data_IF_955339780853
#
_entry.id   IF_955339780853
#
_cell.length_a   1.000
_cell.length_b   1.000
_cell.length_c   1.000
_cell.angle_alpha   90.00
_cell.angle_beta   90.00
_cell.angle_gamma   90.00
#
_symmetry.space_group_name_H-M   'P 1'
#
loop_
_entity.id
_entity.type
_entity.pdbx_description
1 polymer ?
#
# COMPACT_ATOMS: atom_id res chain seq x y z
N UNK A 1 -9.65 -23.37 -17.42
CA UNK A 1 -9.82 -22.16 -16.28
C UNK A 1 -11.24 -21.87 -16.74
N UNK A 2 -12.34 -21.42 -16.02
CA UNK A 2 -13.26 -20.51 -15.72
C UNK A 2 -12.60 -19.01 -16.18
N UNK A 3 -13.65 -18.43 -17.13
CA UNK A 3 -13.46 -17.22 -17.88
C UNK A 3 -13.46 -16.55 -16.42
N UNK A 4 -12.22 -15.62 -15.75
CA UNK A 4 -12.67 -14.79 -14.61
C UNK A 4 -12.17 -13.48 -15.84
N UNK A 5 -13.89 -12.53 -15.06
CA UNK A 5 -13.76 -11.23 -15.12
C UNK A 5 -12.95 -10.06 -14.71
N UNK A 6 -12.63 -9.33 -16.36
CA UNK A 6 -11.55 -8.57 -15.81
C UNK A 6 -12.13 -7.31 -15.19
N UNK A 7 -12.33 -6.63 -13.83
CA UNK A 7 -12.83 -5.88 -13.40
C UNK A 7 -12.44 -4.57 -13.91
N UNK A 8 -11.13 -3.78 -13.96
CA UNK A 8 -10.63 -3.09 -14.56
C UNK A 8 -9.41 -2.89 -15.11
N UNK A 9 -9.23 -2.14 -16.49
CA UNK A 9 -8.24 -1.81 -17.16
C UNK A 9 -7.94 -0.72 -17.30
N UNK A 10 -6.10 -0.21 -17.18
CA UNK A 10 -5.76 0.75 -17.47
C UNK A 10 -4.40 0.71 -18.00
N UNK A 11 -4.16 1.77 -18.77
CA UNK A 11 -2.69 2.14 -19.48
C UNK A 11 -2.14 3.00 -18.76
N UNK A 12 -1.14 2.99 -17.98
CA UNK A 12 -0.72 4.11 -17.07
C UNK A 12 0.39 4.89 -18.62
N UNK A 13 1.21 5.79 -17.94
CA UNK A 13 1.89 6.77 -18.84
C UNK A 13 3.45 5.94 -18.96
N UNK A 14 3.69 4.55 -18.38
CA UNK A 14 4.90 4.28 -18.67
C UNK A 14 4.54 3.40 -19.71
N UNK A 15 3.52 3.07 -20.54
CA UNK A 15 2.84 2.10 -21.40
C UNK A 15 2.54 0.51 -20.57
N UNK A 16 2.71 0.44 -19.49
CA UNK A 16 2.23 -0.69 -18.37
C UNK A 16 0.60 -0.46 -18.62
N UNK A 17 0.36 -1.70 -18.90
CA UNK A 17 -1.93 -2.53 -18.99
C UNK A 17 -1.49 -3.21 -17.85
N UNK A 18 -2.74 -2.57 -16.75
CA UNK A 18 -2.84 -3.13 -15.55
C UNK A 18 -4.01 -3.63 -15.63
N UNK A 19 -4.62 -5.04 -15.31
CA UNK A 19 -5.83 -5.57 -16.03
C UNK A 19 -6.16 -6.20 -14.37
N UNK A 20 -6.90 -5.61 -13.91
CA UNK A 20 -7.43 -6.44 -12.28
C UNK A 20 -8.41 -7.27 -12.43
N UNK A 21 -8.47 -8.40 -12.00
CA UNK A 21 -9.40 -9.18 -11.23
C UNK A 21 -9.90 -9.58 -9.82
N UNK A 22 -10.89 -10.73 -10.00
CA UNK A 22 -10.51 -10.98 -8.34
C UNK A 22 -9.11 -11.85 -7.76
N UNK A 23 -9.31 -10.80 -6.25
CA UNK A 23 -8.12 -10.91 -5.94
C UNK A 23 -6.39 -10.82 -6.58
N UNK A 24 -6.55 -10.46 -7.95
CA UNK A 24 -5.48 -9.88 -8.40
C UNK A 24 -5.39 -8.83 -9.57
N UNK A 25 -4.37 -8.83 -9.71
CA UNK A 25 -3.80 -6.83 -10.79
C UNK A 25 -2.58 -7.97 -11.39
N UNK A 26 -2.74 -8.10 -13.12
CA UNK A 26 -1.84 -8.39 -13.42
C UNK A 26 -1.23 -6.78 -13.81
N UNK A 27 0.30 -6.53 -14.07
CA UNK A 27 1.04 -6.27 -14.52
C UNK A 27 1.97 -6.77 -16.22
N UNK A 28 1.29 -6.01 -17.14
CA UNK A 28 1.37 -6.45 -18.38
C UNK A 28 2.03 -5.17 -19.49
N UNK A 29 3.62 -5.41 -19.50
CA UNK A 29 4.48 -4.51 -20.90
C UNK A 29 3.60 -4.71 -22.01
N UNK A 30 2.95 -2.98 -22.39
CA UNK A 30 2.48 -2.55 -23.42
C UNK A 30 2.75 -2.99 -24.53
N UNK A 31 4.46 -2.89 -24.72
CA UNK A 31 4.99 -2.74 -25.56
C UNK A 31 4.74 -4.70 -26.27
N UNK A 32 5.74 -5.18 -25.53
CA UNK A 32 6.18 -6.17 -25.94
C UNK A 32 5.05 -7.23 -25.77
N UNK A 33 4.03 -6.87 -25.37
CA UNK A 33 2.52 -7.63 -24.29
C UNK A 33 2.91 -9.12 -23.69
N UNK A 34 3.99 -8.67 -22.78
CA UNK A 34 4.16 -9.89 -21.76
C UNK A 34 4.23 -9.15 -20.40
N UNK A 35 3.16 -10.55 -19.60
CA UNK A 35 3.17 -10.67 -18.18
C UNK A 35 4.91 -9.63 -17.47
N UNK A 36 4.56 -9.24 -16.42
CA UNK A 36 6.07 -8.45 -16.32
C UNK A 36 5.21 -8.78 -14.58
N UNK A 37 4.75 -8.65 -13.87
CA UNK A 37 4.42 -9.03 -12.33
C UNK A 37 2.55 -9.48 -12.29
N UNK A 38 2.66 -9.89 -11.45
CA UNK A 38 1.50 -9.88 -10.63
C UNK A 38 1.28 -9.77 -9.23
N UNK A 39 0.39 -8.82 -8.65
CA UNK A 39 0.42 -8.71 -7.45
C UNK A 39 -1.11 -9.01 -6.49
N UNK A 40 -0.86 -9.95 -5.85
CA UNK A 40 -2.41 -10.28 -5.27
C UNK A 40 -2.76 -9.31 -3.69
N UNK A 41 -3.68 -9.49 -4.64
CA UNK A 41 -4.64 -7.93 -3.60
C UNK A 41 -4.58 -9.33 -1.99
N UNK A 42 -4.18 -8.56 -1.04
CA UNK A 42 -4.49 -8.97 0.47
C UNK A 42 -4.47 -10.28 0.67
N UNK A 43 -3.61 -11.41 0.79
CA UNK A 43 -4.23 -12.66 0.92
C UNK A 43 -5.47 -13.02 2.07
N UNK A 44 -6.31 -12.28 2.74
CA UNK A 44 -6.95 -12.63 3.67
C UNK A 44 -8.06 -12.37 3.89
N UNK A 45 -8.13 -10.91 2.80
CA UNK A 45 -9.47 -10.41 2.15
C UNK A 45 -10.35 -11.71 0.92
N UNK A 46 -11.27 -12.36 1.12
CA UNK A 46 -12.14 -12.01 0.28
C UNK A 46 -12.52 -11.81 -0.48
N UNK A 47 -12.38 -11.80 -1.74
CA UNK A 47 -12.52 -10.58 -3.10
C UNK A 47 -11.72 -9.15 -2.91
N UNK A 48 -10.43 -8.63 -2.58
CA UNK A 48 -9.76 -7.90 -3.22
C UNK A 48 -9.88 -7.61 -4.14
N UNK A 49 -10.09 -6.22 -5.02
CA UNK A 49 -10.50 -6.29 -6.01
C UNK A 49 -10.04 -4.81 -6.40
N UNK A 50 -9.35 -4.14 -7.97
CA UNK A 50 -9.27 -2.47 -8.13
C UNK A 50 -10.07 -2.28 -9.41
N UNK A 51 -11.07 -1.25 -8.66
CA UNK A 51 -11.92 -0.34 -9.43
C UNK A 51 -11.67 0.27 -10.42
N UNK A 52 -10.60 1.27 -9.86
CA UNK A 52 -10.07 2.12 -10.23
C UNK A 52 -8.63 2.42 -10.27
N UNK A 53 -7.82 3.67 -11.37
CA UNK A 53 -6.39 3.44 -11.42
C UNK A 53 -5.95 4.86 -11.95
N UNK A 54 -5.19 5.46 -11.51
CA UNK A 54 -4.83 6.75 -12.14
C UNK A 54 -2.84 7.13 -11.93
N UNK A 55 -2.89 7.97 -12.64
CA UNK A 55 -1.39 8.39 -12.20
C UNK A 55 -1.46 9.63 -11.98
N UNK A 56 -0.43 9.65 -11.14
CA UNK A 56 0.28 10.91 -10.21
C UNK A 56 1.42 11.29 -10.85
N UNK A 57 1.83 12.68 -11.21
CA UNK A 57 3.29 13.65 -11.73
C UNK A 57 3.68 13.20 -10.88
N UNK A 58 4.11 12.46 -9.71
CA UNK A 58 5.30 11.91 -9.43
C UNK A 58 5.90 10.71 -9.77
N UNK A 59 5.72 9.83 -11.03
CA UNK A 59 5.45 8.54 -11.58
C UNK A 59 5.42 7.20 -10.39
N UNK A 60 3.77 7.39 -10.08
CA UNK A 60 3.32 6.47 -9.54
C UNK A 60 1.64 6.17 -9.96
N UNK A 61 1.59 4.79 -9.98
CA UNK A 61 -0.06 4.34 -9.88
C UNK A 61 -0.62 3.94 -9.33
N UNK A 62 -1.77 5.16 -8.96
CA UNK A 62 -2.68 5.03 -7.87
C UNK A 62 -3.67 4.20 -8.26
N UNK A 63 -4.22 2.95 -7.18
CA UNK A 63 -5.27 2.07 -7.54
C UNK A 63 -6.25 2.44 -6.47
N UNK A 64 -7.66 2.49 -6.38
CA UNK A 64 -8.49 2.66 -5.25
C UNK A 64 -9.11 1.04 -5.58
N UNK A 65 -9.30 -0.14 -3.98
CA UNK A 65 -9.75 -1.09 -4.01
C UNK A 65 -10.82 -0.89 -2.89
N UNK A 66 -11.35 -2.20 -2.66
CA UNK A 66 -12.46 -2.64 -1.69
C UNK A 66 -11.66 -2.55 -0.57
N UNK A 67 -10.58 -2.39 -0.09
CA UNK A 67 -9.83 -2.56 1.31
C UNK A 67 -9.27 -1.21 1.47
N UNK A 68 -9.33 0.37 0.70
CA UNK A 68 -7.91 1.32 0.72
C UNK A 68 -7.81 1.62 -0.47
N UNK A 69 -6.39 2.30 -0.34
CA UNK A 69 -5.79 2.59 -1.83
C UNK A 69 -4.72 1.69 -1.86
N UNK A 70 -3.83 1.33 -3.11
CA UNK A 70 -2.59 1.18 -3.11
C UNK A 70 -1.93 2.13 -4.16
N UNK A 71 -0.50 2.21 -3.99
CA UNK A 71 0.71 3.04 -5.03
C UNK A 71 1.35 1.92 -5.55
N UNK A 72 1.88 2.35 -6.79
CA UNK A 72 2.97 1.60 -7.61
C UNK A 72 3.93 2.25 -7.97
N UNK A 73 4.68 1.98 -7.59
CA UNK A 73 5.63 3.24 -8.32
C UNK A 73 6.65 2.41 -9.51
N UNK A 74 5.82 3.18 -10.63
CA UNK A 74 6.39 3.05 -11.62
C UNK A 74 8.23 2.24 -12.20
N UNK A 75 9.34 3.09 -11.07
CA UNK A 75 10.37 3.15 -11.86
C UNK A 75 11.06 1.55 -10.90
N UNK A 76 10.49 1.14 -9.73
CA UNK A 76 11.00 0.24 -8.94
C UNK A 76 10.24 -0.54 -9.03
N UNK A 77 9.01 -0.73 -9.15
CA UNK A 77 7.68 -1.65 -9.25
C UNK A 77 7.34 -1.65 -7.71
N UNK A 78 7.76 -0.81 -6.66
CA UNK A 78 7.27 -0.75 -5.27
C UNK A 78 5.96 -0.47 -5.19
N UNK A 79 5.38 -1.40 -4.37
CA UNK A 79 3.71 -1.28 -4.09
C UNK A 79 3.44 -0.72 -2.58
N UNK A 80 2.81 0.15 -2.48
CA UNK A 80 2.68 0.55 -1.00
C UNK A 80 1.09 0.14 -0.84
N UNK A 81 0.61 0.51 0.09
CA UNK A 81 -0.88 0.19 0.63
C UNK A 81 -1.50 1.06 1.52
N UNK A 82 -2.33 1.66 1.43
CA UNK A 82 -3.15 2.62 2.83
C UNK A 82 -4.31 1.81 3.00
N UNK A 83 -4.56 0.90 3.82
CA UNK A 83 -5.66 -0.27 4.28
C UNK A 83 -6.39 1.47 5.17
N UNK A 84 -8.04 1.16 4.13
CA UNK A 84 -8.93 2.18 4.43
C UNK A 84 -10.34 1.33 4.98
N UNK A 85 -11.25 1.01 5.75
CA UNK A 85 -12.56 0.25 5.96
C UNK A 85 -12.99 0.75 5.46
N UNK A 86 -12.96 1.15 3.86
CA UNK A 86 -13.49 2.16 2.33
C UNK A 86 -13.40 1.04 1.00
N UNK A 87 -14.43 1.41 0.44
CA UNK A 87 -14.09 1.06 -1.00
C UNK A 87 -14.07 2.26 -1.71
N UNK A 88 -13.11 2.19 -2.75
CA UNK A 88 -12.85 3.09 -3.42
C UNK A 88 -13.06 2.80 -4.82
N UNK A 89 -14.06 3.82 -5.46
CA UNK A 89 -14.62 3.36 -6.77
C UNK A 89 -14.55 4.16 -8.17
N UNK A 90 -14.01 4.93 -7.68
CA UNK A 90 -13.63 5.91 -8.94
C UNK A 90 -12.32 7.63 -8.70
N UNK A 91 -12.01 8.09 -9.04
CA UNK A 91 -10.66 8.58 -9.12
C UNK A 91 -10.91 10.19 -10.40
N UNK A 92 -10.33 11.17 -10.14
CA UNK A 92 -9.91 12.07 -10.77
C UNK A 92 -9.02 12.66 -10.30
N UNK A 93 -7.99 13.32 -10.55
CA UNK A 93 -6.70 14.42 -10.88
C UNK A 93 -7.44 15.85 -10.42
N UNK A 94 -7.84 17.01 -9.87
CA UNK A 94 -7.99 17.98 -9.60
C UNK A 94 -6.92 19.17 -10.48
N UNK A 95 -7.04 20.18 -10.53
CA UNK A 95 -6.32 20.95 -11.39
C UNK A 95 -5.10 21.47 -10.13
N UNK A 96 -5.60 21.37 -9.02
CA UNK A 96 -3.97 21.65 -7.76
C UNK A 96 -3.17 20.25 -7.95
N UNK A 97 -3.32 19.08 -8.82
CA UNK A 97 -2.44 18.12 -8.85
C UNK A 97 -2.78 17.27 -7.76
N UNK A 98 -4.24 17.48 -6.62
CA UNK A 98 -4.45 16.89 -5.62
C UNK A 98 -5.39 15.53 -6.22
N UNK A 99 -5.40 14.12 -5.83
CA UNK A 99 -6.43 13.23 -6.21
C UNK A 99 -7.71 13.12 -5.69
N UNK A 100 -9.30 13.34 -6.09
CA UNK A 100 -10.35 13.23 -5.71
C UNK A 100 -10.78 11.95 -6.34
N UNK A 101 -11.13 10.98 -4.88
CA UNK A 101 -11.30 10.10 -4.66
C UNK A 101 -12.81 9.74 -4.58
N UNK A 102 -14.09 8.82 -4.82
CA UNK A 102 -15.18 8.09 -4.48
C UNK A 102 -15.14 7.02 -3.74
N UNK A 103 -15.13 7.47 -2.65
CA UNK A 103 -15.70 6.00 -2.08
C UNK A 103 -16.85 5.61 -1.23
N UNK A 104 -16.90 4.61 -0.59
CA UNK A 104 -18.35 3.97 0.15
C UNK A 104 -18.82 5.25 0.93
N UNK A 105 -18.14 6.06 1.77
CA UNK A 105 -18.53 6.94 2.67
C UNK A 105 -18.54 8.36 2.38
N UNK A 106 -18.28 8.28 1.04
CA UNK A 106 -17.95 9.51 0.18
C UNK A 106 -17.19 10.34 -0.57
N UNK A 107 -16.38 11.59 -0.32
CA UNK A 107 -15.44 12.14 -0.88
C UNK A 107 -14.01 12.06 -0.46
N UNK A 108 -12.77 11.76 -0.94
CA UNK A 108 -11.97 11.58 -0.09
C UNK A 108 -10.60 12.26 -1.18
N UNK A 109 -9.90 13.41 -0.53
CA UNK A 109 -8.89 14.02 -1.38
C UNK A 109 -7.44 14.69 -0.53
N UNK A 110 -6.38 14.30 -1.33
CA UNK A 110 -5.66 14.17 -0.89
C UNK A 110 -3.77 14.69 -1.85
N UNK A 111 -3.32 15.22 -1.60
CA UNK A 111 -1.95 15.66 -2.24
C UNK A 111 -1.25 14.23 -2.14
N UNK A 112 -0.76 13.26 -3.19
CA UNK A 112 -0.44 12.38 -3.68
C UNK A 112 1.69 12.60 -3.23
N UNK A 113 1.60 13.48 -3.52
CA UNK A 113 3.28 13.96 -3.04
C UNK A 113 3.88 14.40 -1.92
N UNK A 114 2.54 14.89 -0.78
CA UNK A 114 2.86 15.37 0.27
C UNK A 114 2.73 13.93 1.75
N UNK A 115 1.81 13.03 0.72
CA UNK A 115 1.51 11.47 1.57
C UNK A 115 2.52 10.84 1.00
N UNK A 116 3.62 11.03 0.27
CA UNK A 116 4.37 9.54 0.11
C UNK A 116 5.74 10.64 0.75
N UNK A 117 5.74 11.72 1.10
CA UNK A 117 7.18 12.92 1.06
C UNK A 117 7.24 12.65 2.87
N UNK A 118 6.00 12.22 3.16
CA UNK A 118 5.95 11.84 5.37
C UNK A 118 6.77 11.04 5.81
N UNK A 119 8.32 11.10 5.03
CA UNK A 119 9.55 10.15 6.44
C UNK A 119 9.69 10.90 7.13
N UNK A 120 8.73 11.16 8.11
CA UNK A 120 9.16 11.89 9.15
C UNK A 120 10.70 10.56 9.85
N UNK A 121 11.34 11.05 10.41
CA UNK A 121 12.65 10.79 11.03
C UNK A 121 12.11 10.99 12.50
N UNK A 122 11.64 9.61 12.96
CA UNK A 122 10.82 8.70 14.09
C UNK A 122 12.24 8.30 14.14
N UNK A 123 12.20 8.28 15.76
CA UNK A 123 14.23 7.47 16.30
C UNK A 123 12.99 6.89 17.03
N UNK A 124 13.53 5.44 16.96
CA UNK A 124 12.53 4.34 17.13
C UNK A 124 13.23 4.04 18.98
N UNK A 125 12.53 3.86 19.63
CA UNK A 125 12.84 3.55 20.86
C UNK A 125 12.64 2.12 21.25
N UNK A 126 12.83 1.20 21.90
CA UNK A 126 12.50 0.19 22.42
C UNK A 126 11.96 0.67 23.56
N UNK A 127 10.52 0.34 23.47
CA UNK A 127 9.77 0.65 24.70
C UNK A 127 9.35 -0.23 25.94
N UNK A 128 9.74 -1.57 25.66
CA UNK A 128 9.70 -2.55 26.34
C UNK A 128 10.48 -3.78 25.99
N UNK A 129 11.00 -4.68 26.76
CA UNK A 129 11.52 -6.06 27.08
C UNK A 129 10.83 -6.70 27.57
N UNK A 130 10.54 -7.88 27.55
CA UNK A 130 10.17 -9.23 28.24
C UNK A 130 10.93 -10.46 28.00
N UNK A 131 11.29 -11.29 28.83
CA UNK A 131 11.47 -12.48 29.37
C UNK A 131 10.60 -13.31 30.12
N UNK A 132 10.01 -14.61 28.89
CA UNK A 132 9.37 -15.30 29.42
C UNK A 132 7.81 -15.14 29.90
N UNK A 133 7.22 -13.98 28.77
CA UNK A 133 6.35 -13.36 28.95
C UNK A 133 6.10 -12.27 30.23
N UNK A 134 7.59 -11.91 31.36
CA UNK A 134 7.20 -11.03 32.19
C UNK A 134 8.04 -9.67 31.74
N UNK A 135 7.80 -8.54 31.62
CA UNK A 135 8.24 -7.33 31.24
C UNK A 135 9.43 -7.29 32.77
N UNK A 136 10.85 -6.76 31.99
CA UNK A 136 12.17 -6.69 32.58
C UNK A 136 12.24 -4.92 32.32
N UNK A 137 12.68 -4.58 33.47
CA UNK A 137 13.14 -3.11 33.45
C UNK A 137 14.26 -3.05 33.59
N UNK A 138 14.90 -1.83 33.62
CA UNK A 138 16.29 -1.74 33.83
C UNK A 138 16.63 -1.84 35.25
N UNK A 139 18.06 -2.62 35.36
CA UNK A 139 18.12 -3.43 36.55
C UNK A 139 18.02 -4.28 37.24
N UNK A 140 16.89 -4.69 36.74
CA UNK A 140 16.57 -6.45 36.86
C UNK A 140 17.21 -7.87 36.76
N UNK A 141 17.54 -8.22 37.81
CA UNK A 141 18.42 -9.94 37.73
C UNK A 141 17.09 -10.54 37.67
N UNK A 142 17.83 -11.73 36.78
CA UNK A 142 17.32 -12.76 36.06
C UNK A 142 17.92 -13.75 36.11
N UNK A 143 17.56 -15.41 37.25
CA UNK A 143 18.82 -16.32 36.83
C UNK A 143 20.17 -15.86 37.28
N UNK A 144 20.13 -14.72 38.37
CA UNK A 144 21.87 -14.32 38.32
C UNK A 144 22.25 -13.02 37.22
N UNK A 145 21.34 -13.11 36.36
CA UNK A 145 21.93 -12.16 35.03
C UNK A 145 21.26 -10.74 35.44
N UNK A 146 21.75 -9.61 35.32
CA UNK A 146 21.02 -8.35 34.90
C UNK A 146 21.26 -8.17 33.15
N UNK A 147 19.76 -8.14 33.00
CA UNK A 147 18.98 -8.18 31.78
C UNK A 147 19.62 -6.76 30.72
N UNK A 148 19.33 -5.81 31.40
CA UNK A 148 19.44 -4.62 30.71
C UNK A 148 20.23 -3.48 32.14
N UNK A 149 21.64 -2.84 31.95
CA UNK A 149 22.41 -2.52 32.90
C UNK A 149 21.63 -0.53 32.47
N UNK A 150 21.63 -0.66 31.25
CA UNK A 150 21.43 1.13 31.17
C UNK A 150 20.14 1.32 29.75
N UNK A 151 19.25 2.18 30.02
CA UNK A 151 18.55 2.80 28.87
C UNK A 151 18.88 2.78 27.41
N UNK A 152 18.57 1.83 26.56
CA UNK A 152 18.96 2.36 24.67
C UNK A 152 18.47 3.68 24.96
N UNK A 153 19.86 4.52 24.48
CA UNK A 153 19.84 6.23 23.88
C UNK A 153 19.86 5.61 22.48
#
# INVERSE_FOLDING_TARGET
MTPKKVLALYLNNYNQLFASYANNLMQIDGKEKKLVSTLILQKNLLNGHVSCMIDDQNGNTWLGTNSGIITINNKNNLSYTYAFPESFYDVCQLNNGNLLWVSSTGLFYFDPYVLKKNSSNRHLYISDIGVNYHKVNIGDELNGQIILNKPYT
#
